data_IF_964082783288
#
_entry.id   IF_964082783288
#
_cell.length_a   1.000
_cell.length_b   1.000
_cell.length_c   1.000
_cell.angle_alpha   90.00
_cell.angle_beta   90.00
_cell.angle_gamma   90.00
#
_symmetry.space_group_name_H-M   'P 1'
#
loop_
_entity.id
_entity.type
_entity.pdbx_description
1 polymer ?
#
# COMPACT_ATOMS: atom_id res chain seq x y z
N UNK A 1 -25.23 25.07 -9.91
CA UNK A 1 -26.15 23.53 -9.94
C UNK A 1 -25.50 22.79 -11.42
N UNK A 2 -25.90 22.90 -12.54
CA UNK A 2 -25.10 22.11 -13.52
C UNK A 2 -23.62 21.37 -13.19
N UNK A 3 -22.48 21.91 -12.44
CA UNK A 3 -21.64 21.73 -12.12
C UNK A 3 -21.60 20.77 -11.17
N UNK A 4 -21.93 20.73 -10.28
CA UNK A 4 -22.38 19.98 -9.09
C UNK A 4 -22.90 17.85 -9.08
N UNK A 5 -23.85 18.42 -10.43
CA UNK A 5 -24.50 17.45 -10.93
C UNK A 5 -23.42 16.34 -11.56
N UNK A 6 -22.49 16.79 -12.32
CA UNK A 6 -21.37 16.83 -13.05
C UNK A 6 -20.75 15.61 -12.50
N UNK A 7 -19.65 16.92 -11.65
CA UNK A 7 -19.02 16.15 -9.95
C UNK A 7 -19.01 14.92 -9.69
N UNK A 8 -20.79 15.02 -9.10
CA UNK A 8 -21.72 13.77 -8.70
C UNK A 8 -21.73 12.88 -9.40
N UNK A 9 -22.26 12.59 -10.69
CA UNK A 9 -22.40 11.98 -11.99
C UNK A 9 -20.63 10.93 -12.20
N UNK A 10 -19.57 12.14 -12.37
CA UNK A 10 -18.18 11.96 -12.66
C UNK A 10 -17.85 10.82 -10.98
N UNK A 11 -18.30 11.19 -10.38
CA UNK A 11 -17.42 10.60 -8.70
C UNK A 11 -18.00 8.71 -9.14
N UNK A 12 -19.39 8.55 -9.19
CA UNK A 12 -20.03 7.46 -9.16
C UNK A 12 -19.64 6.88 -10.17
N UNK A 13 -19.53 7.18 -11.63
CA UNK A 13 -18.61 6.36 -13.11
C UNK A 13 -17.49 5.82 -12.69
N UNK A 14 -16.44 7.05 -11.79
CA UNK A 14 -15.01 6.34 -11.49
C UNK A 14 -15.02 5.39 -10.52
N UNK A 15 -16.00 5.33 -9.65
CA UNK A 15 -15.78 4.62 -8.88
C UNK A 15 -15.93 2.94 -9.22
N UNK A 16 -17.42 3.04 -10.10
CA UNK A 16 -17.94 1.91 -11.29
C UNK A 16 -16.22 1.05 -11.55
N UNK A 17 -15.65 2.08 -12.53
CA UNK A 17 -14.39 1.40 -13.26
C UNK A 17 -13.63 1.60 -12.30
N UNK A 18 -13.32 1.85 -11.25
CA UNK A 18 -12.44 1.43 -10.38
C UNK A 18 -12.82 0.23 -9.75
N UNK A 19 -13.61 -0.04 -9.11
CA UNK A 19 -14.67 -1.14 -8.95
C UNK A 19 -13.99 -2.61 -9.69
N UNK A 20 -13.92 -2.20 -10.89
CA UNK A 20 -13.89 -3.50 -12.16
C UNK A 20 -12.80 -3.22 -12.02
N UNK A 21 -11.74 -2.33 -12.54
CA UNK A 21 -10.20 -2.59 -12.77
C UNK A 21 -9.79 -3.35 -11.05
N UNK A 22 -10.15 -3.09 -10.26
CA UNK A 22 -9.52 -3.75 -8.66
C UNK A 22 -10.14 -4.97 -8.75
N UNK A 23 -11.11 -5.61 -9.40
CA UNK A 23 -11.44 -6.77 -9.49
C UNK A 23 -10.78 -7.51 -10.29
N UNK A 24 -10.27 -6.88 -11.60
CA UNK A 24 -9.67 -7.48 -12.49
C UNK A 24 -8.11 -8.16 -11.95
N UNK A 25 -7.42 -7.08 -11.49
CA UNK A 25 -6.16 -6.68 -10.61
C UNK A 25 -6.17 -7.78 -10.30
N UNK A 26 -7.64 -8.17 -9.07
CA UNK A 26 -7.36 -8.69 -8.17
C UNK A 26 -7.27 -10.46 -8.93
N UNK A 27 -8.01 -10.90 -9.88
CA UNK A 27 -7.96 -12.07 -10.61
C UNK A 27 -6.52 -12.40 -11.10
N UNK A 28 -5.80 -11.44 -11.84
CA UNK A 28 -4.55 -11.40 -11.90
C UNK A 28 -3.63 -11.50 -11.26
N UNK A 29 -3.82 -11.09 -9.95
CA UNK A 29 -2.94 -11.56 -8.70
C UNK A 29 -2.72 -12.66 -8.51
N UNK A 30 -4.13 -13.57 -8.28
CA UNK A 30 -4.72 -14.94 -7.90
C UNK A 30 -3.74 -15.77 -9.33
N UNK A 31 -4.16 -15.60 -10.13
CA UNK A 31 -3.45 -16.21 -11.51
C UNK A 31 -1.89 -16.07 -11.46
N UNK A 32 -1.09 -15.21 -11.37
CA UNK A 32 0.00 -15.09 -10.81
C UNK A 32 0.14 -14.38 -9.69
N UNK A 33 0.40 -14.88 -8.28
CA UNK A 33 0.73 -14.11 -7.22
C UNK A 33 2.08 -13.77 -7.49
N UNK A 34 3.38 -14.66 -7.84
CA UNK A 34 4.94 -14.15 -7.75
C UNK A 34 4.64 -12.34 -8.42
N UNK A 35 4.50 -13.20 -9.78
CA UNK A 35 4.38 -12.03 -10.91
C UNK A 35 3.61 -10.88 -10.33
N UNK A 36 2.62 -10.86 -10.01
CA UNK A 36 2.00 -9.83 -9.17
C UNK A 36 2.25 -8.68 -8.30
N UNK A 37 3.35 -9.51 -7.16
CA UNK A 37 4.06 -8.69 -6.29
C UNK A 37 5.06 -8.15 -7.07
N UNK A 38 5.84 -8.57 -8.20
CA UNK A 38 7.15 -8.26 -8.38
C UNK A 38 6.59 -6.49 -9.18
N UNK A 39 5.52 -6.47 -9.88
CA UNK A 39 4.94 -5.33 -10.30
C UNK A 39 4.55 -4.33 -9.40
N UNK A 40 4.34 -4.81 -8.33
CA UNK A 40 4.17 -3.78 -6.62
C UNK A 40 5.42 -3.32 -6.18
N UNK A 41 6.51 -3.88 -6.41
CA UNK A 41 7.54 -4.05 -6.32
C UNK A 41 8.33 -2.80 -7.24
N UNK A 42 8.06 -3.15 -8.80
CA UNK A 42 8.34 -2.49 -9.47
C UNK A 42 8.04 -0.80 -9.79
N UNK A 43 6.60 -0.74 -9.52
CA UNK A 43 5.90 0.21 -9.39
C UNK A 43 6.26 1.14 -7.35
N UNK A 44 6.52 0.64 -6.89
CA UNK A 44 7.16 1.41 -5.48
C UNK A 44 8.64 1.89 -5.77
N UNK A 45 9.53 1.08 -6.67
CA UNK A 45 11.08 0.99 -6.96
C UNK A 45 10.78 2.55 -7.73
N UNK A 46 9.73 2.65 -8.58
CA UNK A 46 9.51 3.99 -9.40
C UNK A 46 9.20 5.09 -9.09
N UNK A 47 8.55 5.05 -7.79
CA UNK A 47 7.61 5.90 -7.07
C UNK A 47 8.47 7.12 -5.93
N UNK A 48 9.65 5.90 -5.81
CA UNK A 48 11.20 6.28 -4.50
C UNK A 48 11.83 6.94 -5.77
N UNK A 49 12.54 6.17 -6.77
CA UNK A 49 13.20 6.98 -7.93
C UNK A 49 12.79 8.52 -7.99
N UNK A 50 11.07 8.97 -8.03
CA UNK A 50 10.81 9.66 -8.51
C UNK A 50 10.90 10.47 -7.15
N UNK A 51 10.26 10.13 -6.23
CA UNK A 51 10.61 10.82 -5.25
C UNK A 51 12.15 11.31 -4.54
N UNK A 52 13.17 10.56 -4.83
CA UNK A 52 14.10 10.79 -4.83
C UNK A 52 14.70 12.06 -5.84
N UNK A 53 14.32 12.23 -6.58
CA UNK A 53 14.82 13.33 -7.49
C UNK A 53 13.81 13.97 -7.49
N UNK A 54 13.23 13.99 -7.45
CA UNK A 54 11.89 15.72 -6.95
C UNK A 54 12.42 16.14 -5.85
N UNK A 55 13.33 15.09 -4.73
CA UNK A 55 13.22 16.30 -3.44
C UNK A 55 14.44 16.72 -4.39
N UNK A 56 15.64 16.20 -4.45
CA UNK A 56 16.60 17.20 -4.72
C UNK A 56 16.78 18.16 -5.66
N UNK A 57 15.74 17.89 -6.84
CA UNK A 57 15.70 19.48 -7.46
C UNK A 57 14.90 20.53 -6.43
N UNK A 58 14.30 20.13 -5.58
CA UNK A 58 12.97 20.97 -4.95
C UNK A 58 14.24 21.44 -3.75
N UNK A 59 14.91 20.92 -3.41
CA UNK A 59 16.23 21.48 -2.62
C UNK A 59 17.38 22.51 -2.70
N UNK A 60 17.83 21.83 -4.50
CA UNK A 60 18.50 23.08 -5.26
C UNK A 60 17.50 24.16 -5.34
N UNK A 61 16.33 24.28 -5.92
CA UNK A 61 15.95 25.39 -6.30
C UNK A 61 15.20 26.43 -5.04
N UNK A 62 14.76 25.34 -3.77
CA UNK A 62 15.08 26.11 -2.03
C UNK A 62 16.30 26.15 -1.50
N UNK A 63 17.38 27.19 -1.98
CA UNK A 63 18.31 27.40 -0.93
C UNK A 63 18.35 27.66 0.13
N UNK A 64 17.84 26.69 1.18
CA UNK A 64 17.35 26.76 2.45
C UNK A 64 18.81 27.10 3.34
N UNK A 65 18.50 27.99 4.43
CA UNK A 65 19.43 28.66 5.08
C UNK A 65 19.29 27.52 6.33
N UNK A 66 18.61 26.44 6.81
CA UNK A 66 18.57 25.78 7.95
C UNK A 66 18.74 24.48 7.78
N UNK A 67 19.19 23.24 6.50
CA UNK A 67 18.77 21.99 6.78
C UNK A 67 20.32 21.52 6.67
N UNK A 68 21.06 21.18 7.40
CA UNK A 68 22.44 20.62 7.22
C UNK A 68 22.55 19.71 6.11
N UNK A 69 23.58 20.38 5.40
CA UNK A 69 23.95 20.02 4.13
C UNK A 69 23.93 18.34 3.68
N UNK A 70 23.80 17.68 4.96
CA UNK A 70 23.90 15.94 4.71
C UNK A 70 22.63 15.36 5.05
N UNK A 71 21.47 16.32 5.31
CA UNK A 71 20.03 15.83 5.47
C UNK A 71 19.55 15.84 3.85
N UNK A 72 19.95 17.38 3.12
CA UNK A 72 19.24 17.82 1.89
C UNK A 72 19.23 16.83 0.75
N UNK A 73 21.00 16.26 1.02
CA UNK A 73 20.96 15.70 -0.33
C UNK A 73 21.33 14.06 -0.36
N UNK A 74 21.91 14.12 1.01
CA UNK A 74 22.29 12.42 1.38
C UNK A 74 21.08 11.30 1.05
N UNK A 75 20.41 11.87 2.19
CA UNK A 75 18.91 10.78 2.36
C UNK A 75 18.08 11.01 0.62
N UNK A 76 17.98 11.56 0.07
CA UNK A 76 17.09 11.38 -1.26
C UNK A 76 17.82 10.84 -2.45
N UNK A 77 19.28 11.05 -2.24
CA UNK A 77 20.26 9.82 -2.83
C UNK A 77 20.22 8.54 -2.47
N UNK A 78 20.38 8.02 -1.06
CA UNK A 78 20.23 6.72 -0.83
C UNK A 78 18.57 6.15 -1.26
N UNK A 79 17.57 7.17 -1.10
CA UNK A 79 15.88 6.67 -1.22
C UNK A 79 16.18 6.13 -2.90
N UNK A 80 16.94 6.71 -4.30
CA UNK A 80 16.91 6.97 -5.22
C UNK A 80 17.65 5.56 -5.49
N UNK A 81 18.85 5.35 -4.62
CA UNK A 81 19.60 3.91 -5.02
C UNK A 81 18.43 3.10 -4.72
N UNK A 82 17.99 3.16 -3.21
CA UNK A 82 17.32 2.41 -3.06
C UNK A 82 15.47 1.61 -3.88
N UNK A 83 15.43 2.81 -4.62
CA UNK A 83 14.21 2.28 -6.03
C UNK A 83 14.87 1.40 -6.68
N UNK A 84 16.06 1.62 -6.89
CA UNK A 84 16.94 1.37 -8.34
C UNK A 84 16.87 -0.58 -7.55
N UNK A 85 17.64 -0.41 -6.40
CA UNK A 85 17.76 -1.65 -6.05
C UNK A 85 16.53 -2.62 -5.81
N UNK A 86 15.13 -1.96 -5.83
CA UNK A 86 14.54 -2.62 -5.55
C UNK A 86 13.84 -2.98 -6.81
N UNK A 87 14.31 -2.28 -7.97
CA UNK A 87 13.85 -2.38 -9.88
C UNK A 87 14.74 -4.11 -9.90
N UNK A 88 15.87 -3.91 -9.76
CA UNK A 88 16.96 -4.58 -10.49
C UNK A 88 16.52 -6.28 -9.46
N UNK A 89 16.45 -5.80 -8.17
CA UNK A 89 15.97 -7.65 -7.04
C UNK A 89 14.77 -7.58 -6.95
N UNK A 90 13.76 -7.05 -7.93
CA UNK A 90 12.23 -7.57 -7.60
C UNK A 90 11.77 -8.53 -7.19
N UNK A 91 12.23 -9.76 -7.95
CA UNK A 91 11.39 -11.24 -7.43
C UNK A 91 11.85 -11.51 -5.85
N UNK A 92 13.10 -11.25 -5.48
CA UNK A 92 13.57 -11.59 -3.77
C UNK A 92 12.68 -10.85 -3.11
N UNK A 93 12.72 -9.70 -3.58
CA UNK A 93 12.47 -8.38 -2.38
C UNK A 93 10.83 -7.92 -2.77
N UNK A 94 10.05 -8.88 -3.41
CA UNK A 94 8.36 -9.16 -3.60
C UNK A 94 8.38 -10.13 -2.15
N UNK A 95 8.92 -11.14 -2.28
CA UNK A 95 8.69 -11.86 -1.21
C UNK A 95 9.48 -11.65 -0.13
N UNK A 96 10.10 -10.78 0.53
CA UNK A 96 10.62 -10.31 1.62
C UNK A 96 10.74 -8.93 2.13
N UNK A 97 10.50 -7.75 1.19
CA UNK A 97 10.17 -6.64 1.89
C UNK A 97 8.80 -6.28 1.99
N UNK A 98 7.82 -6.47 0.65
CA UNK A 98 6.28 -6.11 0.71
C UNK A 98 5.77 -7.29 2.53
N UNK A 99 6.30 -8.56 2.40
CA UNK A 99 5.92 -8.82 4.18
C UNK A 99 6.87 -8.45 5.24
N UNK A 100 7.47 -7.96 5.03
CA UNK A 100 8.26 -6.93 6.46
C UNK A 100 7.75 -6.21 6.74
N UNK A 101 7.56 -5.05 5.68
CA UNK A 101 6.54 -3.74 5.99
C UNK A 101 5.41 -4.07 6.09
N UNK A 102 4.62 -4.82 5.62
CA UNK A 102 3.04 -4.76 6.06
C UNK A 102 3.17 -5.48 7.62
N UNK A 103 4.36 -6.62 7.46
CA UNK A 103 3.90 -7.32 9.33
C UNK A 103 4.04 -6.30 10.53
N UNK A 104 5.13 -6.01 10.18
CA UNK A 104 5.92 -4.31 11.05
C UNK A 104 4.75 -3.77 10.87
N UNK A 105 4.33 -3.01 10.14
CA UNK A 105 3.49 -1.97 10.08
C UNK A 105 1.71 -2.17 11.02
N UNK A 106 1.31 -3.70 10.50
CA UNK A 106 0.12 -4.25 11.44
C UNK A 106 0.25 -4.39 13.05
N UNK A 107 1.86 -4.83 13.12
CA UNK A 107 2.33 -5.35 14.73
C UNK A 107 2.03 -3.63 15.32
N UNK A 108 2.63 -2.82 14.71
CA UNK A 108 2.63 -1.32 15.34
C UNK A 108 1.19 -0.36 15.24
N UNK A 109 0.43 -1.09 14.21
CA UNK A 109 -0.96 -0.66 14.35
C UNK A 109 -1.77 -1.19 15.26
N UNK A 110 -1.77 -1.97 15.56
CA UNK A 110 -2.26 -3.28 16.24
C UNK A 110 -1.96 -3.27 18.17
N UNK A 111 -0.70 -2.34 17.96
CA UNK A 111 -0.57 -1.80 19.23
C UNK A 111 -1.09 -0.30 19.77
N UNK A 112 -0.87 0.43 18.54
CA UNK A 112 -1.77 1.63 18.64
C UNK A 112 -3.09 1.23 18.96
N UNK A 113 -3.81 0.52 18.19
CA UNK A 113 -5.25 0.46 18.51
C UNK A 113 -5.43 -0.30 20.04
N UNK A 114 -4.83 -1.13 20.37
CA UNK A 114 -4.68 -1.43 21.75
C UNK A 114 -4.78 -0.26 23.06
N UNK A 115 -4.00 0.81 22.54
CA UNK A 115 -3.33 2.00 23.96
C UNK A 115 -4.55 2.91 23.27
N UNK A 116 -4.94 2.85 22.47
CA UNK A 116 -6.03 4.21 22.28
C UNK A 116 -8.12 3.56 21.79
N UNK A 117 -8.04 2.27 21.75
CA UNK A 117 -9.04 1.20 22.46
C UNK A 117 -9.76 1.78 23.69
N UNK A 118 -11.03 2.23 23.68
CA UNK A 118 -11.71 2.82 24.38
C UNK A 118 -12.25 1.53 25.36
N UNK A 119 -11.91 1.71 26.76
CA UNK A 119 -11.99 0.62 28.03
C UNK A 119 -13.06 -0.37 27.67
N UNK A 120 -14.31 0.15 27.45
CA UNK A 120 -15.90 -0.56 26.97
C UNK A 120 -15.65 -1.39 25.52
N UNK A 121 -15.11 -1.01 24.78
CA UNK A 121 -15.33 -1.67 23.64
C UNK A 121 -13.89 -2.97 23.49
N UNK A 122 -14.35 -4.03 24.54
CA UNK A 122 -13.65 -5.60 24.11
C UNK A 122 -13.61 -5.94 22.35
N UNK A 123 -14.57 -5.39 21.71
CA UNK A 123 -14.67 -5.96 20.24
C UNK A 123 -13.25 -4.98 19.78
N UNK A 124 -12.96 -3.99 19.74
CA UNK A 124 -11.57 -3.46 19.93
C UNK A 124 -10.58 -3.92 20.14
N UNK A 125 -10.63 -4.33 21.77
CA UNK A 125 -8.76 -4.90 22.08
C UNK A 125 -8.98 -5.60 21.42
N UNK A 126 -10.33 -6.72 20.93
CA UNK A 126 -9.86 -7.93 20.74
C UNK A 126 -9.20 -7.97 19.05
N UNK A 127 -10.00 -7.27 18.12
CA UNK A 127 -9.16 -7.04 17.05
C UNK A 127 -7.79 -6.36 16.97
N UNK A 128 -7.50 -5.74 18.02
CA UNK A 128 -5.92 -5.12 17.53
C UNK A 128 -5.28 -6.06 18.28
N UNK A 129 -5.52 -7.10 19.11
CA UNK A 129 -4.90 -8.57 19.44
C UNK A 129 -4.47 -9.47 18.05
N UNK A 130 -5.99 -9.54 17.55
CA UNK A 130 -5.96 -10.31 16.20
C UNK A 130 -5.40 -9.41 15.31
N UNK A 131 -4.86 -8.25 14.99
CA UNK A 131 -4.53 -7.85 13.95
C UNK A 131 -2.43 -7.88 14.63
N UNK A 132 -2.29 -7.87 15.70
CA UNK A 132 -0.96 -8.06 16.05
C UNK A 132 -0.79 -9.50 15.92
N UNK A 133 -1.15 -10.34 16.07
CA UNK A 133 -0.97 -11.85 15.63
C UNK A 133 -0.76 -11.84 14.13
N UNK A 134 -1.99 -11.04 13.28
CA UNK A 134 -2.12 -11.62 12.02
C UNK A 134 -0.34 -10.80 11.53
N UNK A 135 -0.06 -9.94 12.28
CA UNK A 135 1.82 -9.01 11.91
C UNK A 135 2.37 -10.53 11.80
N UNK A 136 2.25 -10.86 13.24
CA UNK A 136 3.29 -11.63 13.09
C UNK A 136 3.66 -13.09 12.65
N UNK A 137 2.24 -13.31 12.05
CA UNK A 137 1.99 -14.67 11.27
C UNK A 137 2.57 -14.05 9.54
N UNK A 138 2.11 -13.05 9.31
CA UNK A 138 3.28 -12.47 7.94
C UNK A 138 4.22 -12.51 7.62
N UNK A 139 4.77 -12.15 9.37
CA UNK A 139 6.39 -12.29 8.94
C UNK A 139 6.69 -13.77 9.69
N UNK A 140 6.52 -14.23 9.95
CA UNK A 140 6.81 -15.88 9.88
C UNK A 140 6.76 -16.38 8.55
N UNK A 141 5.31 -16.45 8.13
CA UNK A 141 5.22 -16.70 6.92
C UNK A 141 6.36 -16.32 5.69
N UNK A 142 6.53 -15.13 5.64
CA UNK A 142 7.39 -14.52 4.87
C UNK A 142 8.46 -15.75 4.79
N UNK A 143 9.20 -16.00 5.67
CA UNK A 143 9.97 -17.30 5.42
C UNK A 143 9.38 -19.15 4.45
N UNK A 144 8.34 -18.86 4.30
CA UNK A 144 7.90 -20.07 3.91
C UNK A 144 7.33 -19.48 2.68
N UNK A 145 7.48 -18.44 1.73
CA UNK A 145 7.27 -18.07 0.47
C UNK A 145 6.33 -16.94 -0.07
N UNK A 146 6.80 -15.89 -0.64
CA UNK A 146 5.99 -14.79 -2.17
C UNK A 146 4.82 -15.28 -1.76
N UNK A 147 4.28 -16.64 -1.85
CA UNK A 147 3.04 -16.62 -2.81
C UNK A 147 1.74 -16.68 -2.08
N UNK A 148 1.78 -16.51 -0.77
CA UNK A 148 1.01 -16.02 0.61
C UNK A 148 0.37 -14.97 -0.16
N UNK A 149 1.78 -14.14 0.26
CA UNK A 149 1.16 -12.46 0.54
C UNK A 149 0.42 -11.91 -1.10
N UNK A 150 0.69 -12.63 -2.21
CA UNK A 150 0.26 -12.20 -3.14
C UNK A 150 -1.07 -12.91 -3.56
N UNK A 151 -1.37 -13.76 -3.02
CA UNK A 151 -2.79 -14.49 -3.13
C UNK A 151 -3.97 -13.77 -1.97
N UNK A 152 -3.42 -13.25 -0.64
CA UNK A 152 -3.90 -12.65 0.32
C UNK A 152 -4.29 -11.10 -0.15
N UNK A 153 -3.68 -10.76 -0.80
CA UNK A 153 -3.93 -9.35 -1.42
C UNK A 153 -4.77 -9.39 -3.11
N UNK A 154 -4.34 -10.93 -3.23
CA UNK A 154 -5.56 -10.81 -4.77
C UNK A 154 -6.87 -10.97 -4.00
N UNK A 155 -7.18 -11.60 -2.76
CA UNK A 155 -8.67 -11.48 -2.46
C UNK A 155 -8.73 -10.88 -2.12
N UNK A 156 -8.09 -9.70 -1.18
CA UNK A 156 -8.62 -8.36 -0.63
C UNK A 156 -8.74 -7.75 -1.98
N UNK A 157 -8.19 -7.35 -2.99
CA UNK A 157 -8.48 -6.37 -4.39
C UNK A 157 -9.91 -7.05 -4.99
N UNK A 158 -10.07 -8.52 -4.58
CA UNK A 158 -11.51 -9.21 -5.28
C UNK A 158 -12.52 -8.21 -4.50
N UNK A 159 -12.46 -8.49 -3.24
CA UNK A 159 -13.55 -8.14 -2.23
C UNK A 159 -13.81 -6.82 -2.11
N UNK A 160 -12.58 -5.94 -2.42
CA UNK A 160 -12.72 -4.36 -2.59
C UNK A 160 -13.05 -4.29 -3.56
N UNK A 161 -13.25 -4.51 -4.43
CA UNK A 161 -13.74 -4.55 -5.94
C UNK A 161 -15.10 -4.63 -5.89
N UNK A 162 -15.72 -6.01 -5.69
CA UNK A 162 -17.07 -6.23 -5.36
C UNK A 162 -17.79 -5.13 -4.51
N UNK A 163 -17.09 -5.35 -3.38
CA UNK A 163 -17.67 -3.67 -2.63
C UNK A 163 -17.41 -2.62 -3.24
N UNK A 164 -17.17 -1.61 -4.63
CA UNK A 164 -16.81 -0.66 -4.78
C UNK A 164 -18.19 -0.71 -5.45
N UNK A 165 -18.55 -2.09 -6.76
CA UNK A 165 -19.18 -2.09 -7.59
C UNK A 165 -20.79 -2.28 -6.67
N UNK A 166 -21.08 -3.05 -5.90
CA UNK A 166 -21.67 -3.17 -4.74
C UNK A 166 -22.12 -1.24 -4.21
N UNK A 167 -21.36 -0.67 -3.91
CA UNK A 167 -21.90 0.48 -3.03
C UNK A 167 -21.94 1.65 -4.14
N UNK A 168 -22.19 1.38 -5.57
CA UNK A 168 -22.06 2.35 -7.29
C UNK A 168 -23.55 1.70 -7.25
N UNK A 169 -24.10 0.75 -7.39
CA UNK A 169 -25.65 0.34 -7.23
C UNK A 169 -25.98 1.07 -6.18
N UNK A 170 -25.83 0.21 -4.71
CA UNK A 170 -26.83 1.17 -3.73
C UNK A 170 -26.81 2.86 -3.43
N UNK A 171 -25.73 3.44 -3.92
CA UNK A 171 -25.60 4.76 -3.94
C UNK A 171 -26.79 5.85 -5.00
N UNK A 172 -27.42 4.76 -5.89
CA UNK A 172 -28.40 4.68 -6.75
C UNK A 172 -30.15 5.35 -6.07
N UNK A 173 -29.62 4.84 -4.70
CA UNK A 173 -31.53 5.27 -4.13
C UNK A 173 -30.77 6.66 -3.31
#
# INVERSE_FOLDING_TARGET
MKMEDFKMKQNNILNLIMGIILFIIGIALLANPVGGMEVIILILGIIMIAYGVITIISNYSKRTENAGVFGAYTIPVIVAILGILLIVFRGPTAGIVLPLIIGIWMIVNGVISLTTAPNSSLASKILSIITIILGVIVLICMAAGANFLGTLLGIFLIVFGIITIVQWFSGKK
#
